data_IF_041379251751
#
_entry.id   IF_041379251751
#
_cell.length_a   1.000
_cell.length_b   1.000
_cell.length_c   1.000
_cell.angle_alpha   90.00
_cell.angle_beta   90.00
_cell.angle_gamma   90.00
#
_symmetry.space_group_name_H-M   'P 1'
#
loop_
_entity.id
_entity.type
_entity.pdbx_description
1 polymer ?
#
# COMPACT_ATOMS: atom_id res chain seq x y z
N UNK A 1 5.94 -23.93 -8.40
CA UNK A 1 5.14 -23.70 -7.08
C UNK A 1 5.85 -22.81 -6.97
N UNK A 2 5.20 -21.51 -6.86
CA UNK A 2 5.69 -20.13 -5.80
C UNK A 2 6.04 -20.73 -4.70
N UNK A 3 7.13 -20.25 -4.14
CA UNK A 3 7.62 -20.36 -2.94
C UNK A 3 6.50 -19.38 -1.83
N UNK A 4 6.16 -20.14 -0.87
CA UNK A 4 5.08 -19.35 -0.23
C UNK A 4 6.08 -18.64 1.06
N UNK A 5 5.83 -16.96 1.12
CA UNK A 5 6.52 -16.55 1.94
C UNK A 5 6.25 -16.58 3.26
N UNK A 6 7.42 -17.53 4.31
CA UNK A 6 7.09 -18.21 6.15
C UNK A 6 7.91 -16.80 6.41
N UNK A 7 6.29 -16.68 7.10
CA UNK A 7 7.16 -15.29 8.05
C UNK A 7 6.63 -16.08 9.60
N UNK A 8 7.05 -17.61 9.61
CA UNK A 8 6.81 -18.11 10.77
C UNK A 8 5.58 -18.22 11.66
N UNK A 9 5.64 -17.07 12.79
CA UNK A 9 4.42 -16.61 13.31
C UNK A 9 3.76 -15.43 13.53
N UNK A 10 2.32 -15.44 13.81
CA UNK A 10 2.17 -14.42 13.20
C UNK A 10 2.31 -12.60 14.05
N UNK A 11 1.68 -11.85 13.76
CA UNK A 11 1.61 -10.58 14.60
C UNK A 11 3.04 -10.19 14.99
N UNK A 12 3.65 -9.59 15.95
CA UNK A 12 4.78 -9.19 16.55
C UNK A 12 5.65 -10.06 15.99
N UNK A 13 5.97 -11.06 16.56
CA UNK A 13 6.80 -12.14 16.26
C UNK A 13 7.03 -12.63 15.03
N UNK A 14 6.28 -12.77 14.19
CA UNK A 14 6.21 -12.31 12.20
C UNK A 14 7.02 -11.43 11.83
N UNK A 15 6.56 -9.94 12.49
CA UNK A 15 7.04 -8.83 11.80
C UNK A 15 8.85 -8.65 12.27
N UNK A 16 9.07 -8.99 13.22
CA UNK A 16 10.71 -9.22 13.30
C UNK A 16 11.11 -10.29 12.91
N UNK A 17 10.83 -11.22 12.42
CA UNK A 17 11.24 -12.06 11.51
C UNK A 17 11.49 -11.80 10.02
N UNK A 18 10.40 -11.64 9.65
CA UNK A 18 9.92 -10.72 8.56
C UNK A 18 10.78 -9.30 8.53
N UNK A 19 10.98 -8.61 9.00
CA UNK A 19 12.29 -7.16 8.77
C UNK A 19 13.30 -7.93 8.83
N UNK A 20 13.55 -9.28 9.52
CA UNK A 20 15.07 -9.69 9.24
C UNK A 20 15.25 -10.48 8.23
N UNK A 21 14.65 -11.08 7.77
CA UNK A 21 14.77 -12.23 6.65
C UNK A 21 13.98 -11.44 5.02
N UNK A 22 13.24 -10.35 5.33
CA UNK A 22 12.77 -9.95 4.64
C UNK A 22 13.91 -9.31 2.83
N UNK A 23 14.87 -9.09 3.01
CA UNK A 23 15.57 -8.83 1.59
C UNK A 23 16.39 -10.10 0.72
N UNK A 24 16.33 -11.28 1.71
CA UNK A 24 16.53 -12.50 1.16
C UNK A 24 15.24 -13.25 0.57
N UNK A 25 14.30 -12.95 1.22
CA UNK A 25 12.88 -13.03 0.15
C UNK A 25 12.46 -12.38 -0.69
N UNK A 26 12.84 -11.72 -0.89
CA UNK A 26 13.13 -10.29 -2.14
C UNK A 26 13.52 -11.10 -3.11
N UNK A 27 14.94 -11.01 -2.78
CA UNK A 27 15.98 -11.84 -3.82
C UNK A 27 15.40 -13.38 -4.04
N UNK A 28 15.17 -13.64 -3.24
CA UNK A 28 14.18 -15.23 -3.82
C UNK A 28 13.30 -14.92 -4.50
N UNK A 29 12.65 -13.94 -4.13
CA UNK A 29 11.08 -13.32 -4.96
C UNK A 29 11.61 -13.23 -6.31
N UNK A 30 12.44 -12.43 -6.65
CA UNK A 30 12.65 -11.43 -7.56
C UNK A 30 13.91 -12.96 -8.55
N UNK A 31 13.68 -14.02 -8.05
CA UNK A 31 14.47 -15.24 -8.36
C UNK A 31 12.79 -16.39 -9.17
N UNK A 32 12.16 -15.86 -8.96
CA UNK A 32 10.75 -16.42 -9.42
C UNK A 32 10.62 -16.12 -10.99
N UNK A 33 10.58 -17.65 -11.78
CA UNK A 33 10.65 -17.99 -13.03
C UNK A 33 9.22 -16.61 -13.67
N UNK A 34 8.10 -16.53 -12.84
CA UNK A 34 7.21 -15.79 -13.12
C UNK A 34 7.38 -14.14 -13.11
N UNK A 35 8.08 -14.29 -12.15
CA UNK A 35 8.32 -12.59 -11.96
C UNK A 35 9.41 -11.85 -12.70
N UNK A 36 10.52 -12.76 -13.11
CA UNK A 36 11.61 -12.61 -13.85
C UNK A 36 11.33 -12.58 -15.67
N UNK A 37 10.21 -13.21 -16.00
CA UNK A 37 9.26 -13.12 -17.38
C UNK A 37 8.35 -11.98 -17.23
N UNK A 38 7.79 -11.63 -15.97
CA UNK A 38 6.81 -10.20 -15.94
C UNK A 38 7.71 -9.14 -16.15
N UNK A 39 8.33 -8.93 -15.58
CA UNK A 39 9.82 -7.74 -15.34
C UNK A 39 10.27 -7.45 -16.57
N UNK A 40 11.00 -8.65 -16.81
CA UNK A 40 12.05 -8.79 -18.71
C UNK A 40 10.90 -8.32 -19.46
N UNK A 41 9.78 -8.61 -19.62
CA UNK A 41 8.75 -8.65 -20.35
C UNK A 41 8.47 -6.82 -20.44
N UNK A 42 8.07 -6.78 -19.35
CA UNK A 42 8.23 -4.98 -19.05
C UNK A 42 9.43 -4.14 -19.08
N UNK A 43 10.36 -4.54 -19.03
CA UNK A 43 11.85 -3.87 -19.54
C UNK A 43 12.32 -3.97 -21.03
N UNK A 44 11.71 -5.11 -21.37
CA UNK A 44 12.12 -5.05 -23.14
C UNK A 44 11.05 -3.90 -23.57
N UNK A 45 10.06 -4.31 -23.58
CA UNK A 45 8.65 -3.10 -23.98
C UNK A 45 8.59 -1.83 -23.28
N UNK A 46 8.82 -1.37 -21.91
CA UNK A 46 7.71 0.16 -21.63
C UNK A 46 8.35 0.88 -22.72
N UNK A 47 9.71 1.15 -23.57
CA UNK A 47 9.92 2.36 -24.24
C UNK A 47 9.47 2.81 -25.51
N UNK A 48 8.78 1.43 -25.94
CA UNK A 48 7.84 0.99 -27.46
C UNK A 48 6.27 1.23 -26.89
N UNK A 49 5.98 1.42 -25.61
CA UNK A 49 4.85 1.48 -24.94
C UNK A 49 4.40 2.50 -24.25
N UNK A 50 4.16 3.48 -25.06
CA UNK A 50 4.60 4.74 -24.75
C UNK A 50 3.56 5.57 -24.67
N UNK A 51 2.23 5.18 -24.36
CA UNK A 51 1.15 5.47 -24.67
C UNK A 51 0.17 5.24 -24.03
N UNK A 52 -1.08 5.83 -23.16
CA UNK A 52 -1.93 5.20 -22.37
C UNK A 52 -2.63 3.97 -23.26
N UNK A 53 -2.93 4.11 -24.29
CA UNK A 53 -3.45 3.24 -25.54
C UNK A 53 -2.85 1.97 -25.86
N UNK A 54 -1.67 2.24 -25.88
CA UNK A 54 -0.71 0.96 -25.99
C UNK A 54 -0.34 0.23 -24.69
N UNK A 55 -0.36 0.96 -23.64
CA UNK A 55 -0.11 0.06 -22.32
C UNK A 55 -1.46 -0.49 -21.91
N UNK A 56 -2.62 -0.29 -21.82
CA UNK A 56 -3.99 -1.20 -22.06
C UNK A 56 -3.88 -1.74 -22.99
N UNK A 57 -3.26 -1.59 -24.29
CA UNK A 57 -3.55 -2.99 -25.24
C UNK A 57 -3.03 -4.40 -24.57
N UNK A 58 -1.75 -4.26 -24.17
CA UNK A 58 -0.95 -5.39 -23.95
C UNK A 58 -1.45 -5.73 -22.27
N UNK A 59 -1.93 -7.04 -22.30
CA UNK A 59 -2.43 -7.39 -20.84
C UNK A 59 -1.11 -7.83 -19.98
N UNK A 60 0.08 -8.10 -20.57
CA UNK A 60 1.44 -7.95 -19.39
C UNK A 60 1.95 -7.04 -19.06
N UNK A 61 1.95 -6.30 -19.90
CA UNK A 61 2.79 -4.62 -19.46
C UNK A 61 1.18 -3.75 -18.29
N UNK A 62 -0.23 -3.95 -18.68
CA UNK A 62 -0.65 -2.90 -17.95
C UNK A 62 -1.07 -4.25 -16.72
N UNK A 63 -0.93 -5.57 -16.42
CA UNK A 63 -0.67 -5.95 -15.11
C UNK A 63 0.46 -5.38 -14.29
N UNK A 64 1.23 -5.44 -15.28
CA UNK A 64 2.84 -5.14 -14.00
C UNK A 64 2.51 -3.47 -13.58
N UNK A 65 2.06 -2.66 -14.66
CA UNK A 65 2.03 -1.37 -14.60
C UNK A 65 0.48 -1.31 -13.13
N UNK A 66 -0.61 -2.01 -13.50
CA UNK A 66 -1.37 -1.51 -12.02
C UNK A 66 -0.82 -2.17 -10.62
N UNK A 67 -0.37 -3.37 -10.86
CA UNK A 67 0.04 -4.05 -9.23
C UNK A 67 1.17 -3.48 -9.31
N UNK A 68 1.75 -2.73 -9.70
CA UNK A 68 2.89 -1.69 -9.37
C UNK A 68 2.59 -0.55 -8.41
N UNK A 69 1.12 -0.37 -8.51
CA UNK A 69 0.52 0.77 -7.76
C UNK A 69 -0.72 -0.14 -6.89
N UNK A 70 -0.77 -1.18 -7.06
CA UNK A 70 -1.92 -2.23 -6.28
C UNK A 70 -3.11 -1.75 -6.89
N UNK A 71 -3.03 -2.06 -7.73
CA UNK A 71 -4.26 -1.54 -8.12
C UNK A 71 -5.01 -2.39 -9.66
N UNK A 72 -4.57 -3.91 -9.57
CA UNK A 72 -4.33 -5.21 -10.17
C UNK A 72 -5.92 -5.42 -10.18
N UNK A 73 -6.76 -5.17 -9.31
CA UNK A 73 -8.16 -5.74 -9.34
C UNK A 73 -9.25 -4.82 -10.56
N UNK A 74 -8.30 -3.58 -11.24
CA UNK A 74 -8.89 -3.10 -11.95
C UNK A 74 -8.08 -3.02 -13.73
N UNK A 75 -7.58 -4.45 -13.79
CA UNK A 75 -7.19 -5.38 -14.72
C UNK A 75 -8.41 -4.97 -15.86
N UNK A 76 -9.74 -5.38 -15.41
CA UNK A 76 -10.30 -5.50 -16.60
C UNK A 76 -11.06 -3.98 -17.09
N UNK A 77 -11.12 -3.05 -16.49
CA UNK A 77 -11.43 -2.07 -16.50
C UNK A 77 -10.64 -0.65 -17.16
N UNK A 78 -10.07 -1.43 -18.32
CA UNK A 78 -9.67 -0.55 -19.31
C UNK A 78 -9.58 0.43 -19.54
N UNK A 79 -10.56 1.15 -20.20
CA UNK A 79 -11.53 2.08 -20.69
C UNK A 79 -11.01 3.20 -18.92
N UNK A 80 -11.39 2.97 -17.43
CA UNK A 80 -11.25 3.75 -16.82
C UNK A 80 -9.66 4.62 -16.66
N UNK A 81 -8.90 3.00 -16.80
CA UNK A 81 -7.82 2.98 -16.67
C UNK A 81 -7.19 3.96 -17.91
N UNK A 82 -7.27 3.84 -19.06
CA UNK A 82 -7.19 4.65 -20.08
C UNK A 82 -7.02 6.19 -19.68
N UNK A 83 -8.80 6.35 -19.52
CA UNK A 83 -9.30 8.40 -19.02
C UNK A 83 -8.07 8.49 -17.78
N UNK A 84 -7.76 7.48 -16.77
CA UNK A 84 -6.87 8.04 -15.40
C UNK A 84 -5.24 8.44 -15.87
N UNK A 85 -4.80 7.69 -17.35
CA UNK A 85 -3.63 7.60 -17.51
C UNK A 85 -3.45 8.57 -18.43
N UNK A 86 -4.65 8.90 -19.63
CA UNK A 86 -4.94 10.34 -20.49
C UNK A 86 -4.83 12.00 -19.42
N UNK A 87 -4.99 11.61 -18.43
CA UNK A 87 -5.46 13.35 -17.42
C UNK A 87 -4.28 13.78 -17.30
N UNK A 88 -5.00 15.38 -17.65
CA UNK A 88 -3.70 16.51 -17.28
C UNK A 88 -3.98 17.08 -15.99
N UNK A 89 -2.59 16.19 -15.45
CA UNK A 89 -2.32 16.61 -14.14
C UNK A 89 -2.24 17.90 -14.01
N UNK A 90 -2.14 18.94 -14.47
CA UNK A 90 -2.49 20.20 -14.47
C UNK A 90 -3.09 20.92 -14.04
N UNK A 91 -4.45 20.22 -14.79
CA UNK A 91 -5.68 20.89 -14.70
C UNK A 91 -6.13 20.05 -13.21
N UNK A 92 -6.61 20.66 -12.26
CA UNK A 92 -7.37 20.34 -11.06
C UNK A 92 -8.88 19.37 -10.85
N UNK A 93 -9.31 19.75 -11.92
CA UNK A 93 -10.26 19.12 -12.33
C UNK A 93 -10.47 17.98 -13.11
N UNK A 94 -9.07 17.64 -13.21
CA UNK A 94 -9.30 16.39 -14.62
C UNK A 94 -9.17 14.92 -13.42
N UNK A 95 -9.79 14.17 -13.41
CA UNK A 95 -10.65 12.77 -13.77
C UNK A 95 -8.85 12.39 -12.37
N UNK A 96 -7.85 12.12 -12.48
CA UNK A 96 -6.96 11.40 -11.81
C UNK A 96 -6.98 12.55 -10.24
N UNK A 97 -6.73 13.86 -10.67
CA UNK A 97 -6.97 14.56 -9.47
C UNK A 97 -7.94 14.82 -8.32
N UNK A 98 -9.17 14.40 -9.01
CA UNK A 98 -10.80 14.23 -8.53
C UNK A 98 -10.64 12.78 -7.71
N UNK A 99 -10.18 11.82 -8.11
CA UNK A 99 -10.20 10.35 -7.72
C UNK A 99 -9.95 10.54 -6.16
N UNK A 100 -10.85 9.97 -5.37
CA UNK A 100 -10.51 9.27 -4.23
C UNK A 100 -9.09 8.97 -3.66
N UNK A 101 -9.51 7.76 -4.22
CA UNK A 101 -8.33 7.08 -4.52
C UNK A 101 -6.99 7.49 -5.22
N UNK A 102 -5.96 7.85 -4.31
CA UNK A 102 -5.15 8.71 -5.12
C UNK A 102 -3.48 7.34 -5.49
N UNK A 103 -3.95 6.18 -5.51
CA UNK A 103 -3.77 4.93 -6.15
C UNK A 103 -3.50 4.93 -7.64
N UNK A 104 -4.32 6.23 -8.38
CA UNK A 104 -4.89 6.26 -9.46
C UNK A 104 -4.19 7.56 -9.58
N UNK A 105 -3.92 8.58 -8.89
CA UNK A 105 -3.16 9.59 -9.62
C UNK A 105 -1.59 9.62 -9.42
N UNK A 106 -1.50 8.82 -8.90
CA UNK A 106 -0.13 8.17 -8.92
C UNK A 106 0.55 7.41 -9.88
N UNK A 107 -0.27 6.60 -10.41
CA UNK A 107 0.11 5.73 -11.60
C UNK A 107 -0.16 6.28 -12.78
N UNK A 108 -1.06 7.65 -13.02
CA UNK A 108 -0.89 8.95 -13.62
C UNK A 108 0.25 9.44 -13.53
N UNK A 109 0.78 10.13 -12.48
CA UNK A 109 1.89 10.76 -12.35
C UNK A 109 3.51 9.92 -12.71
N UNK A 110 3.08 8.32 -12.13
CA UNK A 110 4.29 7.88 -12.39
C UNK A 110 4.52 7.76 -13.94
N UNK A 111 3.87 7.48 -14.74
CA UNK A 111 3.75 7.19 -16.69
C UNK A 111 3.97 8.87 -17.40
N UNK A 112 2.87 9.68 -16.71
CA UNK A 112 2.41 10.91 -17.18
C UNK A 112 2.38 11.47 -18.81
N UNK A 113 1.46 10.22 -19.42
CA UNK A 113 1.41 10.01 -20.80
C UNK A 113 0.79 11.65 -21.19
N UNK A 114 0.13 12.58 -20.40
CA UNK A 114 -0.76 13.27 -21.16
C UNK A 114 0.49 14.85 -21.24
N UNK A 115 1.56 14.89 -20.19
CA UNK A 115 2.76 15.76 -19.79
C UNK A 115 3.59 15.01 -20.73
N UNK A 116 4.89 14.46 -20.05
CA UNK A 116 5.93 14.46 -20.73
C UNK A 116 6.57 12.77 -21.05
N UNK A 117 5.33 12.40 -20.68
CA UNK A 117 5.74 10.69 -21.24
C UNK A 117 6.82 10.24 -20.55
N UNK A 118 7.20 9.20 -19.56
CA UNK A 118 8.18 8.77 -18.85
C UNK A 118 8.83 7.26 -18.65
N UNK A 119 8.26 6.92 -20.15
CA UNK A 119 8.24 5.51 -20.35
C UNK A 119 9.75 5.28 -21.07
N UNK A 120 10.59 6.42 -21.03
CA UNK A 120 12.07 6.35 -21.97
C UNK A 120 12.76 7.15 -21.08
N UNK A 121 12.27 7.33 -19.85
CA UNK A 121 13.27 7.75 -18.72
C UNK A 121 14.28 7.15 -18.59
N UNK A 122 15.48 6.96 -18.51
CA UNK A 122 16.55 6.13 -17.36
C UNK A 122 16.27 5.90 -16.43
N UNK A 123 15.75 4.31 -15.94
CA UNK A 123 15.26 3.50 -14.80
C UNK A 123 14.24 3.67 -14.45
N UNK A 124 13.27 3.89 -15.62
CA UNK A 124 11.92 4.14 -15.41
C UNK A 124 11.52 2.73 -15.44
N UNK A 125 11.85 1.60 -16.24
CA UNK A 125 11.62 0.24 -16.14
C UNK A 125 11.82 -0.47 -15.02
N UNK A 126 13.27 -0.27 -14.50
CA UNK A 126 13.54 -0.74 -13.14
C UNK A 126 12.44 -0.27 -11.94
N UNK A 127 12.18 0.88 -11.85
CA UNK A 127 11.60 1.71 -10.99
C UNK A 127 10.02 0.90 -10.87
N UNK A 128 9.21 0.84 -12.11
CA UNK A 128 8.44 -0.21 -11.92
C UNK A 128 7.92 -1.35 -11.90
N UNK A 129 9.68 -1.74 -12.17
CA UNK A 129 9.55 -3.65 -11.96
C UNK A 129 9.71 -3.75 -10.19
N UNK A 130 10.54 -2.80 -9.73
CA UNK A 130 10.64 -3.15 -8.41
C UNK A 130 9.48 -2.59 -7.31
N UNK A 131 8.93 -1.63 -7.72
CA UNK A 131 7.42 -1.38 -7.75
C UNK A 131 6.30 -2.81 -7.33
N UNK A 132 6.51 -3.13 -8.46
CA UNK A 132 5.86 -4.59 -8.69
C UNK A 132 6.04 -6.46 -7.96
N UNK A 133 7.32 -6.22 -7.84
CA UNK A 133 8.31 -6.83 -6.94
C UNK A 133 7.88 -6.78 -5.72
N UNK A 134 7.61 -5.52 -5.20
CA UNK A 134 7.50 -4.90 -3.56
C UNK A 134 6.03 -5.74 -3.09
N UNK A 135 5.10 -5.48 -4.13
CA UNK A 135 3.80 -5.74 -4.43
C UNK A 135 3.57 -6.64 -4.50
N UNK A 136 3.85 -7.61 -5.50
CA UNK A 136 3.89 -8.90 -4.86
C UNK A 136 4.57 -10.13 -3.82
N UNK A 137 5.96 -9.30 -3.40
CA UNK A 137 6.09 -9.70 -1.79
C UNK A 137 5.10 -9.26 -0.62
N UNK A 138 4.41 -8.63 -0.82
CA UNK A 138 3.46 -7.80 0.30
C UNK A 138 2.63 -8.91 0.38
N UNK A 139 1.87 -9.38 -1.35
CA UNK A 139 0.75 -9.92 -1.83
C UNK A 139 0.96 -11.41 -1.08
N UNK A 140 1.84 -11.81 -1.21
CA UNK A 140 2.46 -13.09 -0.59
C UNK A 140 2.55 -13.08 0.90
N UNK A 141 2.79 -12.27 1.19
CA UNK A 141 2.78 -12.28 2.74
C UNK A 141 1.45 -11.76 3.49
N UNK A 142 0.66 -11.02 2.57
CA UNK A 142 -0.64 -11.51 3.29
C UNK A 142 -1.64 -12.80 2.98
N UNK A 143 -1.03 -13.58 2.23
CA UNK A 143 -1.79 -14.47 1.68
C UNK A 143 -1.96 -15.79 3.18
N UNK A 144 -0.42 -15.27 4.27
CA UNK A 144 -0.17 -15.94 5.10
C UNK A 144 -0.47 -15.13 6.64
N UNK A 145 -0.48 -13.99 6.37
CA UNK A 145 -1.06 -12.84 7.74
C UNK A 145 -1.58 -11.39 6.62
N UNK A 146 -2.96 -11.07 6.87
CA UNK A 146 -3.26 -9.60 6.18
C UNK A 146 -2.34 -8.78 7.39
N UNK A 147 -2.66 -9.06 8.60
CA UNK A 147 -2.40 -8.10 9.52
C UNK A 147 -0.73 -7.67 9.17
N UNK A 148 0.04 -8.47 8.57
CA UNK A 148 1.51 -8.03 8.46
C UNK A 148 1.64 -7.60 7.18
N UNK A 149 0.75 -8.29 5.94
CA UNK A 149 0.44 -7.21 4.39
C UNK A 149 0.04 -5.66 4.64
N UNK A 150 -0.79 -5.45 5.94
CA UNK A 150 -1.15 -3.67 6.33
C UNK A 150 -0.22 -3.12 6.56
N UNK A 151 1.02 -3.83 7.87
CA UNK A 151 1.95 -3.36 8.50
C UNK A 151 3.05 -2.81 7.45
N UNK A 152 3.26 -4.01 6.51
CA UNK A 152 4.42 -3.20 5.37
C UNK A 152 3.69 -2.77 4.04
N UNK A 153 2.40 -2.39 3.99
CA UNK A 153 2.40 -1.62 3.51
C UNK A 153 2.43 0.31 3.69
N UNK A 154 1.65 0.24 4.99
CA UNK A 154 2.12 1.12 5.67
C UNK A 154 3.06 1.45 6.32
N UNK A 155 4.55 0.57 6.12
CA UNK A 155 5.74 0.93 6.16
C UNK A 155 6.58 1.50 4.89
N UNK A 156 5.53 1.14 3.98
CA UNK A 156 6.08 1.87 2.38
C UNK A 156 5.06 3.06 2.34
N UNK A 157 4.31 2.98 2.16
CA UNK A 157 3.78 4.44 2.19
C UNK A 157 3.85 5.58 2.69
N UNK A 158 4.53 5.40 4.46
CA UNK A 158 5.03 6.34 5.23
C UNK A 158 6.26 6.59 4.79
N UNK A 159 7.10 5.71 4.22
CA UNK A 159 8.64 6.26 3.80
C UNK A 159 8.66 7.27 2.74
N UNK A 160 7.11 6.61 1.68
CA UNK A 160 6.78 8.00 1.06
C UNK A 160 6.54 9.74 1.46
N UNK A 161 6.39 9.78 2.62
CA UNK A 161 6.23 10.77 3.18
C UNK A 161 7.44 11.38 3.83
N UNK A 162 8.64 10.60 3.64
CA UNK A 162 9.96 11.14 4.09
C UNK A 162 10.38 12.12 3.44
N UNK A 163 10.84 13.48 3.68
CA UNK A 163 11.49 14.73 2.97
C UNK A 163 10.24 15.36 2.46
N UNK A 164 8.85 14.98 2.07
CA UNK A 164 7.78 15.98 1.31
C UNK A 164 7.82 16.90 2.10
N UNK A 165 7.54 18.33 1.52
CA UNK A 165 7.48 19.29 1.41
C UNK A 165 5.88 19.74 1.53
N UNK A 166 4.77 19.15 1.34
CA UNK A 166 3.86 19.53 1.21
C UNK A 166 3.52 20.08 2.77
N UNK A 167 1.95 20.44 2.83
CA UNK A 167 1.54 20.98 4.27
C UNK A 167 1.41 19.63 5.12
N UNK A 168 1.69 19.58 6.42
CA UNK A 168 1.35 18.48 7.31
C UNK A 168 -0.08 17.94 7.23
N UNK A 169 -1.54 18.72 7.02
CA UNK A 169 -2.65 18.51 6.67
C UNK A 169 -3.17 18.15 5.63
N UNK A 170 -2.23 18.55 4.70
CA UNK A 170 -2.27 17.47 3.21
C UNK A 170 -2.16 15.90 3.64
N UNK A 171 -0.30 15.96 4.01
CA UNK A 171 -0.18 14.44 4.64
C UNK A 171 -1.09 13.92 5.10
N UNK A 172 -1.76 14.12 5.91
CA UNK A 172 -3.10 13.51 7.01
C UNK A 172 -4.13 12.76 6.22
N UNK A 173 -4.24 14.22 5.49
CA UNK A 173 -5.34 13.78 4.24
C UNK A 173 -5.36 12.44 3.37
N UNK A 174 -3.94 12.38 3.07
CA UNK A 174 -3.21 11.43 2.27
C UNK A 174 -3.54 10.21 2.95
N UNK A 175 -3.12 10.37 4.22
CA UNK A 175 -3.36 8.98 5.01
C UNK A 175 -4.93 8.64 5.05
N UNK A 176 -5.85 9.83 5.58
CA UNK A 176 -7.11 9.30 5.98
C UNK A 176 -8.03 8.83 4.43
N UNK A 177 -7.38 9.01 3.05
CA UNK A 177 -8.00 9.10 1.81
C UNK A 177 -7.20 7.78 1.69
N UNK A 178 -6.71 7.09 2.22
CA UNK A 178 -5.49 5.75 2.06
C UNK A 178 -6.30 4.44 2.77
N UNK A 179 -7.17 3.56 2.19
CA UNK A 179 -7.60 2.95 3.46
C UNK A 179 -7.15 1.99 4.17
N UNK A 180 -5.90 1.06 3.72
CA UNK A 180 -5.13 0.26 4.23
C UNK A 180 -4.26 1.19 5.48
N UNK A 181 -3.33 2.59 4.69
CA UNK A 181 -2.71 3.18 5.51
C UNK A 181 -3.88 3.60 6.61
N UNK A 182 -4.70 4.09 6.67
CA UNK A 182 -5.94 4.39 7.88
C UNK A 182 -6.28 3.41 8.66
N UNK A 183 -6.63 2.29 8.28
CA UNK A 183 -6.57 1.34 8.98
C UNK A 183 -5.38 1.04 9.98
N UNK A 184 -4.40 0.93 9.90
CA UNK A 184 -3.08 0.70 10.59
C UNK A 184 -3.15 1.99 11.26
N UNK A 185 -3.36 3.20 11.12
CA UNK A 185 -3.72 4.13 11.93
C UNK A 185 -4.83 4.08 13.17
N UNK A 186 -5.93 3.57 12.42
CA UNK A 186 -6.87 3.09 13.44
C UNK A 186 -6.96 2.26 14.79
N UNK A 187 -6.46 1.45 13.76
CA UNK A 187 -5.68 -0.26 14.53
C UNK A 187 -4.66 0.50 15.75
N UNK A 188 -3.68 0.77 15.05
CA UNK A 188 -2.42 1.39 16.67
C UNK A 188 -3.01 2.44 17.65
N UNK A 189 -3.99 3.20 16.70
CA UNK A 189 -4.18 4.51 18.23
C UNK A 189 -6.10 3.60 18.82
N UNK A 190 -6.49 2.35 18.59
CA UNK A 190 -7.72 1.64 19.04
C UNK A 190 -8.85 2.34 18.81
N UNK A 191 -8.60 3.35 17.89
CA UNK A 191 -10.31 3.57 17.37
C UNK A 191 -10.74 2.53 17.02
N UNK A 192 -12.04 2.45 17.09
CA UNK A 192 -13.31 2.01 17.08
C UNK A 192 -14.47 1.89 15.46
N UNK A 193 -15.16 1.10 15.47
CA UNK A 193 -15.90 1.78 13.44
C UNK A 193 -16.75 2.58 13.73
N UNK A 194 -17.32 3.52 15.32
CA UNK A 194 -18.19 4.72 15.28
C UNK A 194 -17.17 5.53 14.57
N UNK A 195 -15.38 5.47 14.81
CA UNK A 195 -14.53 6.99 14.39
C UNK A 195 -15.46 6.90 13.16
N UNK A 196 -15.49 5.83 11.95
CA UNK A 196 -15.46 6.24 10.70
C UNK A 196 -16.69 6.81 10.14
N UNK A 197 -17.55 7.06 11.17
CA UNK A 197 -18.74 8.02 10.77
C UNK A 197 -18.81 8.99 11.24
N UNK A 198 -17.05 10.00 11.72
CA UNK A 198 -17.00 11.20 12.00
C UNK A 198 -16.77 11.98 10.71
N UNK A 199 -16.97 13.10 10.67
CA UNK A 199 -16.57 13.81 9.26
C UNK A 199 -14.82 13.52 9.08
N UNK A 200 -15.16 14.06 7.88
CA UNK A 200 -13.01 14.28 7.96
C UNK A 200 -12.00 15.09 8.61
N UNK A 201 -13.22 16.78 8.52
CA UNK A 201 -12.16 17.23 9.54
C UNK A 201 -11.59 16.71 11.36
N UNK A 202 -12.91 16.23 11.39
CA UNK A 202 -13.25 15.21 12.93
C UNK A 202 -12.02 14.47 13.01
N UNK A 203 -12.16 13.76 11.85
CA UNK A 203 -10.94 12.61 11.46
C UNK A 203 -9.54 12.92 11.34
N UNK A 204 -9.31 13.73 11.29
CA UNK A 204 -7.89 14.65 10.98
C UNK A 204 -7.91 15.33 12.41
N UNK A 205 -8.45 15.72 13.34
CA UNK A 205 -8.49 16.21 14.16
C UNK A 205 -8.29 15.28 15.32
N UNK A 206 -9.19 13.94 15.35
CA UNK A 206 -8.75 13.01 16.16
C UNK A 206 -7.15 12.38 16.24
N UNK A 207 -6.61 12.12 14.95
CA UNK A 207 -5.74 11.33 14.40
C UNK A 207 -4.60 12.46 14.97
N UNK A 208 -4.68 12.97 14.46
CA UNK A 208 -3.58 14.04 14.90
C UNK A 208 -3.26 14.60 16.34
N UNK A 209 -4.12 14.39 17.27
CA UNK A 209 -4.34 14.51 18.61
C UNK A 209 -3.85 13.12 19.26
N UNK A 210 -4.06 11.97 18.22
CA UNK A 210 -3.80 10.45 18.95
C UNK A 210 -2.51 10.35 18.44
N UNK A 211 -1.47 10.76 17.52
CA UNK A 211 -0.10 10.71 17.39
C UNK A 211 0.27 11.27 18.37
N UNK A 212 0.27 12.65 18.44
CA UNK A 212 0.75 13.61 19.73
C UNK A 212 1.33 13.21 20.57
N UNK A 213 -0.34 12.13 20.99
CA UNK A 213 -0.14 11.45 22.27
C UNK A 213 0.89 10.14 22.48
N UNK A 214 0.28 9.50 21.63
CA UNK A 214 0.83 8.16 21.64
C UNK A 214 2.30 8.12 20.61
N UNK A 215 2.78 8.86 19.47
CA UNK A 215 4.13 9.14 19.23
C UNK A 215 4.95 10.37 19.49
N UNK A 216 4.44 11.26 20.60
CA UNK A 216 4.81 12.68 20.89
C UNK A 216 5.19 13.63 19.93
N UNK A 217 4.43 13.46 18.62
CA UNK A 217 4.22 14.26 17.39
C UNK A 217 2.95 14.25 16.76
N UNK A 218 2.63 15.08 15.89
CA UNK A 218 1.63 15.38 15.33
C UNK A 218 2.09 15.52 13.48
N UNK A 219 3.72 15.50 13.87
CA UNK A 219 4.14 15.69 12.32
C UNK A 219 4.32 14.53 11.49
N UNK A 220 3.38 14.08 10.43
CA UNK A 220 3.72 13.04 9.49
C UNK A 220 5.50 13.02 8.68
N UNK A 221 5.55 13.53 8.80
CA UNK A 221 7.28 13.43 8.09
C UNK A 221 7.97 13.23 8.77
N UNK A 222 7.99 13.11 10.56
CA UNK A 222 8.43 12.86 11.76
C UNK A 222 8.33 11.59 11.99
N UNK A 223 6.59 11.10 11.69
CA UNK A 223 6.58 9.81 12.44
C UNK A 223 7.06 8.71 10.95
N UNK A 224 6.76 9.31 10.10
CA UNK A 224 7.35 8.56 8.72
C UNK A 224 8.39 7.73 8.57
N UNK A 225 9.56 8.33 9.94
CA UNK A 225 10.73 8.27 9.84
C UNK A 225 10.85 7.33 11.04
N UNK A 226 12.33 6.19 10.72
CA UNK A 226 13.16 5.57 12.16
C UNK A 226 11.77 5.01 13.37
N UNK A 227 12.12 5.25 14.57
CA UNK A 227 11.45 4.84 15.81
C UNK A 227 9.95 5.09 15.81
N UNK A 228 9.38 6.09 14.93
CA UNK A 228 8.15 6.00 15.51
C UNK A 228 7.17 5.90 14.10
N UNK A 229 7.92 5.42 13.16
CA UNK A 229 6.74 4.65 12.38
C UNK A 229 6.87 2.90 12.88
N UNK A 230 8.33 2.50 13.41
CA UNK A 230 8.06 0.91 14.01
C UNK A 230 7.47 1.05 15.55
N UNK A 231 7.43 2.07 15.81
CA UNK A 231 6.45 2.16 16.75
C UNK A 231 4.61 2.14 17.01
N UNK A 232 4.49 2.61 15.71
CA UNK A 232 3.18 2.59 14.99
C UNK A 232 2.80 1.20 14.78
N UNK A 233 4.04 0.82 13.98
CA UNK A 233 3.53 -0.77 13.36
C UNK A 233 3.12 -1.17 14.37
N UNK A 234 4.38 -1.72 15.43
CA UNK A 234 4.10 -2.75 16.87
C UNK A 234 3.32 -2.20 17.38
N UNK A 235 2.15 -1.32 17.59
CA UNK A 235 1.04 -0.87 18.22
C UNK A 235 -0.46 -1.23 17.42
N UNK A 236 -0.29 -1.32 16.27
CA UNK A 236 -1.22 -1.99 15.70
C UNK A 236 -1.19 -3.67 15.35
N UNK A 237 -0.10 -3.78 15.35
CA UNK A 237 0.30 -5.59 15.46
C UNK A 237 -0.09 -5.87 16.96
N UNK A 238 0.12 -5.13 17.71
CA UNK A 238 -0.05 -6.13 19.24
C UNK A 238 -1.74 -5.80 19.18
N UNK A 239 -2.17 -4.85 18.77
CA UNK A 239 -3.90 -4.74 19.09
C UNK A 239 -4.78 -5.55 18.31
N UNK A 240 -4.23 -5.78 16.97
CA UNK A 240 -4.74 -6.69 15.66
C UNK A 240 -4.70 -8.50 16.77
N UNK A 241 -3.77 -8.43 16.95
CA UNK A 241 -3.27 -9.73 18.11
C UNK A 241 -4.74 -9.99 18.96
N UNK A 242 -4.66 -8.71 19.82
CA UNK A 242 -5.87 -8.70 20.86
C UNK A 242 -7.10 -8.70 20.57
N UNK A 243 -7.52 -8.41 19.51
CA UNK A 243 -8.75 -8.36 18.98
C UNK A 243 -8.96 -9.55 18.38
N UNK A 244 -8.22 -9.92 17.71
CA UNK A 244 -8.37 -11.61 17.24
C UNK A 244 -8.49 -12.64 18.28
N UNK A 245 -7.66 -12.66 19.05
CA UNK A 245 -7.91 -13.75 20.38
C UNK A 245 -9.21 -13.65 21.10
N UNK A 246 -9.95 -12.55 21.78
CA UNK A 246 -11.40 -12.17 21.57
C UNK A 246 -12.44 -12.74 20.95
N UNK A 247 -12.01 -12.28 19.93
CA UNK A 247 -13.24 -12.85 18.69
C UNK A 247 -13.20 -14.58 19.16
N UNK A 248 -12.22 -15.30 18.80
CA UNK A 248 -11.89 -17.24 19.03
C UNK A 248 -12.32 -17.05 20.16
N UNK A 249 -12.31 -16.46 21.62
CA UNK A 249 -12.74 -17.08 23.09
C UNK A 249 -14.24 -16.63 22.82
N UNK A 250 -14.68 -15.65 22.32
CA UNK A 250 -16.20 -15.62 22.00
C UNK A 250 -17.01 -16.83 21.59
N UNK A 251 -16.50 -17.11 19.91
CA UNK A 251 -17.07 -18.19 19.73
C UNK A 251 -16.49 -19.23 20.53
N UNK A 252 -15.93 -19.42 20.40
CA UNK A 252 -16.14 -20.90 21.82
C UNK A 252 -16.51 -20.89 22.91
N UNK A 253 -16.97 -20.07 23.67
CA UNK A 253 -18.40 -19.84 24.70
C UNK A 253 -19.97 -19.64 24.24
N UNK A 254 -19.60 -19.22 23.08
CA UNK A 254 -20.80 -19.05 22.31
C UNK A 254 -21.38 -20.47 21.78
N UNK A 255 -20.19 -21.73 21.37
CA UNK A 255 -20.60 -22.94 20.94
C UNK A 255 -20.72 -23.62 22.41
N UNK A 256 -20.03 -23.63 23.29
CA UNK A 256 -20.50 -24.32 24.76
C UNK A 256 -21.53 -24.31 24.81
N UNK A 257 -22.48 -22.98 25.03
CA UNK A 257 -23.58 -22.40 25.41
C UNK A 257 -24.64 -23.40 24.36
N UNK A 258 -24.41 -23.27 23.28
CA UNK A 258 -25.34 -24.06 22.62
C UNK A 258 -25.20 -25.32 22.17
N UNK A 259 -24.08 -26.31 22.90
CA UNK A 259 -23.86 -27.42 23.30
C UNK A 259 -24.43 -28.08 24.37
N UNK A 260 -24.76 -27.28 25.39
CA UNK A 260 -24.86 -27.52 26.47
C UNK A 260 -26.76 -27.39 26.34
#
# INVERSE_FOLDING_TARGET
MTAAISVGLGGLGGWKILQRTQDRQLEALASDASIQRATGYFSDRIEVTNSAEALIADYRMLNVALSAFGLEDDLPNKAFIRQVLESDLSDEQSLANRLGDKRYLRLAQAFDFAGGNRTDDAGFADEISQAFLNREFERRVGQSDETLRLAMNAQRELQGFVGRTSSNTTLWFEVLGNPPLREVFEGAFGFGSAYSQLSVDRQLTEFTKAAERFLGTSDLTEIAGGAKSDRLMQAFLVRSQLTESVAQTRYSAALQLLTS
#
